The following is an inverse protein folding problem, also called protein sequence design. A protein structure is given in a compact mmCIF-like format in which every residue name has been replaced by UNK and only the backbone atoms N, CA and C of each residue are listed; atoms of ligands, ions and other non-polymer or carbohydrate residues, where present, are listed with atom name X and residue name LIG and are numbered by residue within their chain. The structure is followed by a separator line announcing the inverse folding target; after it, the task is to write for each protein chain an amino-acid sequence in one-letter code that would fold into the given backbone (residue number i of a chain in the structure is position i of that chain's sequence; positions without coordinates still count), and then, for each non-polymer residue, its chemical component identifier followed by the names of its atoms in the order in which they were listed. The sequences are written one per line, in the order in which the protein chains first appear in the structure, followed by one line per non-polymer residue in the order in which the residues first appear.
data_IF_312455483431
#
_entry.id   IF_312455483431
#
_cell.length_a   1.000
_cell.length_b   1.000
_cell.length_c   1.000
_cell.angle_alpha   90.00
_cell.angle_beta   90.00
_cell.angle_gamma   90.00
#
_symmetry.space_group_name_H-M   'P 1'
#
loop_
_entity.id
_entity.type
_entity.pdbx_description
1 polymer ?
#
# COMPACT_ATOMS: atom_id res chain seq x y z
N UNK A 1 -23.11 22.82 -4.84
CA UNK A 1 -24.79 22.26 -5.11
C UNK A 1 -25.22 20.70 -4.75
N UNK A 2 -24.89 20.39 -3.58
CA UNK A 2 -24.58 18.30 -3.53
C UNK A 2 -25.44 18.65 -1.85
N UNK A 3 -25.07 19.81 -0.93
CA UNK A 3 -25.64 19.52 0.11
C UNK A 3 -26.56 20.08 0.53
N UNK A 4 -27.90 20.60 -0.77
CA UNK A 4 -29.17 21.10 -0.61
C UNK A 4 -30.16 20.03 -0.77
N UNK A 5 -29.40 18.58 -1.03
CA UNK A 5 -30.15 17.43 -1.99
C UNK A 5 -30.51 16.63 -0.61
N UNK A 6 -29.37 16.45 0.23
CA UNK A 6 -29.37 15.66 1.84
C UNK A 6 -29.89 16.14 2.13
N UNK A 7 -29.81 17.66 2.87
CA UNK A 7 -31.27 18.03 3.86
C UNK A 7 -32.69 17.73 3.39
N UNK A 8 -32.88 17.66 2.31
CA UNK A 8 -34.24 17.37 2.12
C UNK A 8 -35.17 16.32 2.13
N UNK A 9 -34.09 15.01 2.32
CA UNK A 9 -34.39 13.68 2.06
C UNK A 9 -34.51 13.56 3.43
N UNK A 10 -33.40 13.75 4.29
CA UNK A 10 -34.11 13.48 5.96
C UNK A 10 -34.95 14.16 6.52
N UNK A 11 -35.37 15.24 6.03
CA UNK A 11 -36.43 15.67 6.11
C UNK A 11 -37.39 15.44 6.08
N UNK A 12 -37.60 14.53 4.52
CA UNK A 12 -38.90 13.74 4.35
C UNK A 12 -38.89 12.55 5.21
N UNK A 13 -37.95 11.52 5.31
CA UNK A 13 -38.01 10.05 6.03
C UNK A 13 -38.68 10.74 7.72
N UNK A 14 -38.28 11.60 8.61
CA UNK A 14 -38.69 11.84 9.47
C UNK A 14 -40.20 12.27 9.51
N UNK A 15 -40.91 13.27 8.65
CA UNK A 15 -42.36 13.36 8.54
C UNK A 15 -42.92 12.20 8.19
N UNK A 16 -42.25 11.27 6.91
CA UNK A 16 -43.10 10.10 6.86
C UNK A 16 -43.34 9.16 8.65
N UNK A 17 -42.30 9.18 9.41
CA UNK A 17 -42.01 8.57 10.31
C UNK A 17 -43.22 8.88 11.22
N UNK A 18 -43.28 10.87 11.79
CA UNK A 18 -44.66 10.92 11.95
C UNK A 18 -45.59 10.81 11.55
N UNK A 19 -45.86 10.76 10.48
CA UNK A 19 -47.36 10.53 9.85
C UNK A 19 -47.60 8.65 10.48
N UNK A 20 -46.52 8.08 9.85
CA UNK A 20 -46.85 6.19 10.32
C UNK A 20 -46.99 6.27 11.68
N UNK A 21 -46.75 7.02 12.77
CA UNK A 21 -46.32 6.67 13.92
C UNK A 21 -48.22 7.73 14.51
N UNK A 22 -48.78 8.87 13.99
CA UNK A 22 -49.72 9.44 14.39
C UNK A 22 -51.12 8.59 13.75
N UNK A 23 -50.57 7.65 12.49
CA UNK A 23 -52.05 6.59 12.05
C UNK A 23 -51.83 5.72 12.63
N UNK A 24 -50.96 5.22 13.43
CA UNK A 24 -50.74 4.09 14.45
C UNK A 24 -51.46 4.17 15.57
N UNK A 25 -51.39 5.78 16.00
CA UNK A 25 -52.04 5.83 17.51
C UNK A 25 -53.43 5.64 17.02
N UNK A 26 -54.05 6.88 16.17
CA UNK A 26 -55.28 6.60 15.75
C UNK A 26 -56.28 5.68 15.51
N UNK A 27 -55.41 4.73 14.65
CA UNK A 27 -56.19 3.58 14.23
C UNK A 27 -56.40 2.58 16.10
N UNK A 28 -55.49 2.69 16.95
CA UNK A 28 -55.47 2.06 18.54
C UNK A 28 -56.29 2.42 19.08
N UNK A 29 -56.92 4.10 18.93
CA UNK A 29 -57.95 5.07 19.48
C UNK A 29 -59.23 4.29 18.97
N UNK A 30 -59.22 4.37 17.61
CA UNK A 30 -60.55 4.06 16.92
C UNK A 30 -60.84 2.58 17.14
N UNK A 31 -59.67 1.61 17.44
CA UNK A 31 -60.38 0.50 17.95
C UNK A 31 -60.88 -0.30 19.34
N UNK A 32 -60.26 0.83 20.13
CA UNK A 32 -60.50 0.95 21.83
C UNK A 32 -62.12 1.68 21.61
N UNK A 33 -62.36 2.69 21.19
CA UNK A 33 -63.74 3.52 20.85
C UNK A 33 -64.98 2.19 20.20
N UNK A 34 -64.47 1.25 19.26
CA UNK A 34 -64.84 0.28 18.61
C UNK A 34 -65.81 -0.93 20.08
N UNK A 35 -64.45 -1.23 20.57
CA UNK A 35 -64.19 -1.96 21.46
C UNK A 35 -65.49 -2.12 22.59
N UNK A 36 -65.17 -0.43 23.31
CA UNK A 36 -65.95 0.07 24.06
C UNK A 36 -67.99 -0.15 23.24
N UNK A 37 -67.84 0.09 22.48
CA UNK A 37 -69.44 0.63 21.95
C UNK A 37 -69.60 -0.91 21.03
N UNK A 38 -69.38 -2.06 21.50
CA UNK A 38 -69.82 -3.12 21.09
C UNK A 38 -70.07 -3.11 19.94
N UNK A 39 -69.33 -2.69 19.16
CA UNK A 39 -69.31 -2.69 17.72
C UNK A 39 -68.50 -3.90 17.29
N UNK A 40 -69.33 -4.41 15.80
CA UNK A 40 -68.36 -6.02 15.41
C UNK A 40 -67.19 -6.00 15.60
N UNK A 41 -67.04 -7.36 15.97
CA UNK A 41 -65.79 -7.62 16.68
C UNK A 41 -64.33 -7.86 15.45
N UNK A 42 -65.16 -8.15 14.48
CA UNK A 42 -64.33 -7.99 12.67
C UNK A 42 -63.55 -6.75 12.85
N UNK A 43 -64.46 -5.58 12.94
CA UNK A 43 -64.05 -4.32 12.48
C UNK A 43 -62.93 -3.91 13.53
N UNK A 44 -63.03 -4.61 15.15
CA UNK A 44 -62.15 -4.07 15.74
C UNK A 44 -61.13 -4.56 15.34
N UNK A 45 -61.03 -5.95 15.58
CA UNK A 45 -59.79 -6.93 15.05
C UNK A 45 -59.12 -6.02 13.59
N UNK A 46 -59.90 -5.88 12.90
CA UNK A 46 -58.71 -4.86 11.53
C UNK A 46 -58.54 -3.48 11.81
N UNK A 47 -59.26 -3.01 12.92
CA UNK A 47 -58.42 -1.57 13.39
C UNK A 47 -56.85 -1.95 14.30
N UNK A 48 -56.88 -3.50 14.64
CA UNK A 48 -55.23 -3.73 15.04
C UNK A 48 -54.75 -3.95 14.43
N UNK A 49 -54.68 -4.73 13.42
CA UNK A 49 -53.96 -5.15 12.50
C UNK A 49 -53.66 -3.87 11.30
N UNK A 50 -54.37 -2.94 11.31
CA UNK A 50 -53.79 -1.41 10.83
C UNK A 50 -53.13 -1.25 11.29
N UNK A 51 -53.23 -0.85 12.61
CA UNK A 51 -52.40 -0.17 13.98
C UNK A 51 -51.03 -0.64 14.39
N UNK A 52 -50.86 -2.17 14.16
CA UNK A 52 -49.63 -3.29 14.00
C UNK A 52 -48.87 -3.29 12.82
N UNK A 53 -49.18 -2.94 11.56
CA UNK A 53 -48.63 -2.55 10.38
C UNK A 53 -48.31 -1.05 10.22
N UNK A 54 -48.75 -0.08 10.88
CA UNK A 54 -48.22 0.98 10.71
C UNK A 54 -47.24 1.25 11.84
N UNK A 55 -46.91 0.55 13.11
CA UNK A 55 -46.00 0.57 14.16
C UNK A 55 -44.84 0.27 13.54
N UNK A 56 -45.06 -1.39 12.85
CA UNK A 56 -44.11 -2.16 12.71
C UNK A 56 -43.11 -1.23 11.48
N UNK A 57 -44.20 -0.57 9.86
CA UNK A 57 -43.31 0.04 9.05
C UNK A 57 -42.50 0.96 9.95
N UNK A 58 -42.99 1.86 10.52
CA UNK A 58 -42.63 3.00 11.71
C UNK A 58 -41.04 2.74 12.31
N UNK A 59 -40.97 1.22 12.71
CA UNK A 59 -40.00 0.94 13.66
C UNK A 59 -39.05 0.13 12.53
N UNK A 60 -39.99 0.19 11.34
CA UNK A 60 -38.73 -0.61 10.22
C UNK A 60 -37.97 0.64 9.27
N UNK A 61 -38.45 1.89 9.43
CA UNK A 61 -38.09 3.01 8.57
C UNK A 61 -37.02 3.54 9.80
N UNK A 62 -37.31 3.51 10.92
CA UNK A 62 -36.16 3.75 11.49
C UNK A 62 -34.92 3.36 12.03
N UNK A 63 -35.07 2.34 12.06
CA UNK A 63 -33.96 1.12 12.02
C UNK A 63 -33.09 1.26 10.48
N UNK A 64 -34.03 1.50 9.42
CA UNK A 64 -33.35 1.88 8.02
C UNK A 64 -32.48 2.84 7.91
N UNK A 65 -33.18 4.23 8.49
CA UNK A 65 -32.88 5.60 8.74
C UNK A 65 -31.66 5.64 9.35
N UNK A 66 -31.04 4.63 10.92
CA UNK A 66 -30.64 4.42 11.76
C UNK A 66 -29.32 4.16 10.74
N UNK A 67 -29.22 2.70 10.46
CA UNK A 67 -28.30 2.11 9.54
C UNK A 67 -27.40 2.99 8.28
N UNK A 68 -28.70 3.92 7.84
CA UNK A 68 -27.88 4.20 6.45
C UNK A 68 -27.31 5.84 7.45
N UNK A 69 -27.59 6.82 8.06
CA UNK A 69 -26.68 7.09 8.77
C UNK A 69 -25.40 7.28 9.43
N UNK A 70 -25.48 5.90 10.38
CA UNK A 70 -24.04 5.05 10.49
C UNK A 70 -23.16 4.78 9.25
N UNK A 71 -23.84 4.25 8.53
CA UNK A 71 -22.86 4.00 6.87
C UNK A 71 -22.48 5.46 6.88
N UNK A 72 -22.64 6.32 6.49
CA UNK A 72 -22.57 8.09 6.12
C UNK A 72 -21.51 8.24 7.32
N UNK A 73 -21.72 8.26 8.28
CA UNK A 73 -20.75 8.63 9.10
C UNK A 73 -19.56 7.63 9.06
N UNK A 74 -19.60 6.52 8.79
CA UNK A 74 -18.41 5.60 8.46
C UNK A 74 -17.39 5.63 6.91
N UNK A 75 -18.48 6.08 6.10
CA UNK A 75 -17.47 6.57 4.98
C UNK A 75 -16.79 8.28 4.82
N UNK A 76 -17.49 9.18 6.32
CA UNK A 76 -16.60 10.05 6.22
C UNK A 76 -15.58 9.98 6.97
N UNK A 77 -15.61 8.96 7.96
CA UNK A 77 -14.46 8.90 8.78
C UNK A 77 -13.43 8.29 8.30
N UNK A 78 -13.71 7.28 7.27
CA UNK A 78 -12.58 6.39 5.94
C UNK A 78 -12.44 7.32 5.54
N UNK A 79 -13.23 8.24 4.78
CA UNK A 79 -12.46 8.93 3.93
C UNK A 79 -11.14 10.29 4.49
N UNK A 80 -11.47 10.57 5.95
CA UNK A 80 -10.78 11.75 6.79
C UNK A 80 -9.81 10.75 7.20
N UNK A 81 -9.54 9.50 7.21
CA UNK A 81 -8.52 8.75 7.32
C UNK A 81 -7.67 8.01 6.17
N UNK A 82 -8.20 8.15 5.29
CA UNK A 82 -7.22 8.46 3.66
C UNK A 82 -6.56 9.48 3.52
N UNK A 83 -7.03 10.71 3.53
CA UNK A 83 -6.91 11.97 3.31
C UNK A 83 -5.36 12.13 4.35
N UNK A 84 -5.32 11.70 5.60
CA UNK A 84 -4.74 12.05 6.65
C UNK A 84 -3.26 11.10 6.25
N UNK A 85 -3.61 9.50 5.69
CA UNK A 85 -2.57 8.64 5.13
C UNK A 85 -2.27 8.96 4.18
N UNK A 86 -2.69 9.79 3.05
CA UNK A 86 -2.43 10.16 1.89
C UNK A 86 -1.01 12.05 2.29
N UNK A 87 -1.71 11.93 3.70
CA UNK A 87 -0.96 13.68 3.92
C UNK A 87 0.49 12.91 4.35
N UNK A 88 0.41 11.90 5.14
CA UNK A 88 1.92 11.08 6.03
C UNK A 88 2.81 10.97 5.19
N UNK A 89 2.05 9.92 4.16
CA UNK A 89 2.83 9.54 2.85
C UNK A 89 3.97 10.89 2.27
N UNK A 90 3.16 11.77 2.23
CA UNK A 90 3.53 13.30 1.21
C UNK A 90 4.66 13.99 2.18
N UNK A 91 4.62 13.56 3.45
CA UNK A 91 5.33 14.33 4.19
C UNK A 91 6.97 13.34 4.39
N UNK A 92 6.38 11.96 4.67
CA UNK A 92 7.77 11.26 4.59
C UNK A 92 8.48 11.07 3.10
N UNK A 93 7.89 11.55 1.95
CA UNK A 93 8.74 11.66 0.87
C UNK A 93 9.37 12.93 1.08
N UNK A 94 8.41 14.35 1.47
CA UNK A 94 9.44 15.38 1.60
C UNK A 94 10.08 15.52 2.38
N UNK A 95 10.55 14.97 3.95
CA UNK A 95 11.54 14.38 4.60
C UNK A 95 12.69 13.51 4.31
N UNK A 96 12.28 12.92 3.06
CA UNK A 96 13.38 11.62 2.60
C UNK A 96 13.90 12.81 1.39
N UNK A 97 13.22 13.59 0.52
CA UNK A 97 13.69 14.19 -0.46
C UNK A 97 14.80 15.25 0.49
N UNK A 98 14.81 15.78 1.47
CA UNK A 98 15.06 16.72 2.52
C UNK A 98 16.66 15.78 2.48
N UNK A 99 16.86 15.01 3.18
CA UNK A 99 17.24 14.14 3.71
C UNK A 99 18.59 13.47 2.54
N UNK A 100 18.04 13.11 1.29
CA UNK A 100 18.43 13.06 0.03
C UNK A 100 19.59 14.81 -0.74
N UNK A 101 19.00 15.52 -0.56
CA UNK A 101 19.31 16.85 -0.53
C UNK A 101 20.54 17.17 0.25
N UNK A 102 20.92 16.97 1.13
CA UNK A 102 21.39 17.03 2.45
C UNK A 102 23.02 16.48 1.96
N UNK A 103 22.82 15.11 2.03
CA UNK A 103 23.62 13.80 1.53
C UNK A 103 24.38 14.05 0.34
N UNK A 104 23.07 14.80 -0.89
CA UNK A 104 24.35 15.62 -2.03
C UNK A 104 24.90 16.09 -1.83
N UNK A 105 24.51 17.07 -0.92
CA UNK A 105 25.97 18.19 -0.72
C UNK A 105 26.89 18.01 -0.05
N UNK A 106 26.80 17.21 1.08
CA UNK A 106 27.81 16.47 1.89
C UNK A 106 28.57 15.73 0.97
N UNK A 107 28.33 14.70 0.13
CA UNK A 107 29.23 14.12 -0.69
C UNK A 107 29.87 15.09 -1.57
N UNK A 108 29.86 15.84 -2.45
CA UNK A 108 30.43 16.99 -3.02
C UNK A 108 31.18 17.73 -2.05
N UNK A 109 30.78 17.85 -1.15
CA UNK A 109 32.03 18.62 -0.21
C UNK A 109 33.07 17.84 0.15
N UNK A 110 32.86 15.77 0.26
CA UNK A 110 34.24 15.52 0.75
C UNK A 110 35.09 15.05 0.11
N UNK A 111 36.62 15.46 0.10
CA UNK A 111 37.78 15.26 -0.88
C UNK A 111 37.92 13.49 -1.15
N UNK A 112 38.06 12.84 -0.01
CA UNK A 112 37.96 11.75 -0.15
C UNK A 112 36.86 11.01 -0.62
N UNK A 113 37.42 9.94 -2.10
CA UNK A 113 36.11 9.09 -2.95
C UNK A 113 35.64 8.32 -2.39
N UNK A 114 36.35 7.77 -1.01
CA UNK A 114 36.05 6.43 -0.44
C UNK A 114 34.32 6.89 0.46
N UNK A 115 34.68 8.37 1.19
CA UNK A 115 33.87 8.80 1.89
C UNK A 115 32.72 9.09 1.03
N UNK A 116 32.83 9.40 0.04
CA UNK A 116 31.93 10.41 -1.03
C UNK A 116 31.41 8.61 -1.22
N UNK A 117 31.38 8.22 -1.87
CA UNK A 117 31.13 6.45 -2.41
C UNK A 117 30.23 6.01 -1.27
N UNK A 118 30.26 6.23 -0.02
CA UNK A 118 29.21 5.69 1.19
C UNK A 118 28.29 6.69 1.40
N UNK A 119 28.40 7.87 1.25
CA UNK A 119 27.53 8.97 1.62
C UNK A 119 26.52 8.70 -0.15
N UNK A 120 27.38 8.71 -1.37
CA UNK A 120 26.01 8.45 -2.25
C UNK A 120 25.93 7.47 -2.69
N UNK A 121 26.20 6.12 -1.85
CA UNK A 121 25.52 4.72 -1.30
C UNK A 121 24.27 5.25 -0.26
N UNK A 122 24.30 6.08 0.80
CA UNK A 122 23.31 6.13 1.65
C UNK A 122 22.10 7.11 1.11
N UNK A 123 22.70 7.98 0.08
CA UNK A 123 21.65 8.85 -0.79
C UNK A 123 20.61 7.85 -1.87
N UNK A 124 20.94 7.19 -2.39
CA UNK A 124 20.42 6.05 -3.25
C UNK A 124 19.61 5.11 -2.24
N UNK A 125 20.23 4.71 -1.30
CA UNK A 125 18.56 3.98 -0.06
C UNK A 125 17.98 5.24 -0.29
N UNK A 126 18.04 6.56 0.48
CA UNK A 126 17.18 6.92 1.12
C UNK A 126 15.94 7.26 -0.25
N UNK A 127 16.65 7.65 -1.89
CA UNK A 127 15.73 7.97 -3.02
C UNK A 127 15.08 6.76 -3.06
N UNK A 128 15.41 5.26 -3.02
CA UNK A 128 15.13 4.42 -3.15
C UNK A 128 13.49 4.28 -1.87
N UNK A 129 13.40 4.22 -0.74
CA UNK A 129 12.47 4.68 -0.55
C UNK A 129 11.79 5.81 -0.48
N UNK A 130 11.96 6.93 -0.80
CA UNK A 130 11.30 8.23 -1.48
C UNK A 130 10.34 7.47 -2.42
N UNK A 131 10.89 6.69 -3.19
CA UNK A 131 9.91 6.40 -4.67
C UNK A 131 8.60 5.62 -4.50
N UNK A 132 8.93 4.54 -3.19
CA UNK A 132 7.75 4.11 -2.42
C UNK A 132 6.55 4.90 -1.71
N UNK A 133 7.60 5.83 -1.33
CA UNK A 133 6.12 6.72 -0.48
C UNK A 133 5.76 7.66 -1.43
N UNK A 134 6.45 7.63 -2.73
CA UNK A 134 5.81 8.78 -4.13
C UNK A 134 4.66 8.05 -4.70
N UNK A 135 4.49 6.74 -4.77
CA UNK A 135 3.76 5.49 -5.46
C UNK A 135 2.56 5.64 -5.16
N UNK A 136 2.66 5.57 -3.78
CA UNK A 136 1.19 5.57 -2.36
C UNK A 136 0.85 6.69 -2.32
N UNK A 137 1.03 7.96 -3.15
CA UNK A 137 0.73 9.24 -3.15
C UNK A 137 -0.29 9.20 -4.16
N UNK A 138 0.65 9.54 -5.73
CA UNK A 138 0.28 9.08 -6.57
C UNK A 138 -1.38 8.43 -6.84
N UNK A 139 -1.65 7.34 -6.00
CA UNK A 139 -3.04 6.24 -6.54
C UNK A 139 -4.01 7.35 -5.57
N UNK A 140 -5.29 6.86 -6.44
CA UNK A 140 -6.29 7.16 -5.87
C UNK A 140 -6.99 5.96 -5.33
N UNK A 141 -6.06 4.71 -5.60
CA UNK A 141 -6.98 3.07 -4.88
C UNK A 141 -6.16 3.29 -3.42
N UNK A 142 -6.88 3.08 -2.74
CA UNK A 142 -6.63 2.97 -1.15
C UNK A 142 -5.74 1.63 -0.65
N UNK A 143 -5.07 0.82 -1.57
CA UNK A 143 -4.81 -0.36 -1.32
C UNK A 143 -3.50 0.45 -0.66
N UNK A 144 -2.98 -0.41 0.46
CA UNK A 144 -1.39 -0.10 0.46
C UNK A 144 -0.19 -0.87 0.16
N UNK A 145 -0.50 -1.43 -0.96
CA UNK A 145 0.16 -2.26 -2.07
C UNK A 145 0.29 -1.28 -2.93
N UNK A 146 1.90 -2.06 -3.28
CA UNK A 146 2.85 -1.23 -4.25
C UNK A 146 2.88 -2.07 -5.78
N UNK A 147 2.75 -1.11 -7.18
CA UNK A 147 2.88 -2.18 -8.40
C UNK A 147 4.60 -2.45 -8.05
N UNK A 148 4.55 -3.48 -8.11
CA UNK A 148 6.52 -3.79 -8.51
C UNK A 148 7.21 -3.41 -9.29
N UNK A 149 6.46 -3.89 -10.74
CA UNK A 149 7.24 -3.44 -11.70
C UNK A 149 7.06 -1.91 -11.87
N UNK A 150 6.60 -1.16 -12.40
CA UNK A 150 6.66 0.26 -11.93
C UNK A 150 8.05 0.85 -11.55
N UNK A 151 7.77 0.15 -9.77
CA UNK A 151 8.68 0.75 -8.98
C UNK A 151 10.30 0.40 -9.35
N UNK A 152 10.12 -0.89 -9.33
CA UNK A 152 11.64 -1.58 -9.86
C UNK A 152 12.08 -1.41 -11.36
N UNK A 153 11.29 -0.46 -12.20
CA UNK A 153 11.57 0.08 -13.55
C UNK A 153 12.19 1.54 -13.24
N UNK A 154 11.65 1.64 -12.55
CA UNK A 154 12.10 3.54 -12.19
C UNK A 154 13.17 3.10 -11.55
N UNK A 155 13.60 2.92 -10.44
CA UNK A 155 14.38 2.38 -9.37
C UNK A 155 15.69 2.09 -10.31
N UNK A 156 15.55 1.32 -11.74
CA UNK A 156 17.09 0.74 -12.18
C UNK A 156 17.10 2.04 -13.23
N UNK A 157 16.12 2.87 -13.33
CA UNK A 157 16.82 3.63 -14.55
C UNK A 157 17.56 4.95 -13.62
N UNK A 158 17.05 5.02 -12.39
CA UNK A 158 17.65 6.10 -11.63
C UNK A 158 18.93 5.44 -11.17
N UNK A 159 19.27 4.49 -10.89
CA UNK A 159 20.56 3.96 -10.61
C UNK A 159 21.25 4.17 -11.56
N UNK A 160 21.00 3.42 -12.47
CA UNK A 160 21.85 3.28 -13.99
C UNK A 160 22.34 4.86 -14.30
N UNK A 161 21.96 5.54 -14.26
CA UNK A 161 21.98 7.15 -14.91
C UNK A 161 22.62 7.74 -13.63
N UNK A 162 22.49 7.31 -12.22
CA UNK A 162 22.97 8.10 -11.53
C UNK A 162 25.02 7.42 -11.06
N UNK A 163 24.96 5.94 -11.76
CA UNK A 163 26.46 5.69 -11.16
C UNK A 163 26.52 5.75 -12.90
N UNK A 164 26.50 5.59 -13.79
CA UNK A 164 26.92 5.55 -15.40
C UNK A 164 26.84 6.64 -16.26
N UNK A 165 25.84 7.81 -15.45
CA UNK A 165 25.60 8.37 -16.51
C UNK A 165 24.54 8.07 -17.29
N UNK A 166 23.54 9.39 -18.39
CA UNK A 166 22.92 9.13 -19.63
C UNK A 166 23.41 8.23 -20.74
N UNK A 167 24.68 8.16 -21.18
CA UNK A 167 25.11 7.65 -22.33
C UNK A 167 25.71 6.60 -22.32
N UNK A 168 24.92 5.81 -20.94
CA UNK A 168 25.39 4.10 -20.77
C UNK A 168 25.02 3.12 -21.77
N UNK A 169 25.42 1.68 -22.20
CA UNK A 169 25.11 0.52 -22.62
C UNK A 169 24.57 -0.15 -21.56
N UNK A 170 23.59 0.32 -20.40
CA UNK A 170 23.08 -1.04 -19.78
C UNK A 170 21.53 -1.12 -20.23
N UNK A 171 21.34 -2.72 -20.54
CA UNK A 171 19.87 -2.54 -20.67
C UNK A 171 19.31 -3.51 -19.71
N UNK A 172 18.41 -3.02 -19.34
CA UNK A 172 17.40 -3.87 -17.79
C UNK A 172 16.58 -4.60 -18.35
N UNK A 173 16.14 -6.03 -18.40
CA UNK A 173 15.70 -7.08 -18.47
C UNK A 173 14.66 -7.56 -17.38
N UNK A 174 13.41 -7.16 -17.71
CA UNK A 174 12.36 -7.12 -16.42
C UNK A 174 11.37 -8.30 -16.31
N UNK A 175 11.37 -9.11 -15.60
CA UNK A 175 10.28 -10.33 -15.78
C UNK A 175 9.78 -10.28 -14.56
N UNK A 176 8.85 -9.03 -14.39
CA UNK A 176 8.14 -9.15 -12.80
C UNK A 176 6.71 -9.39 -12.73
N UNK A 177 5.77 -9.37 -13.61
CA UNK A 177 4.77 -9.60 -13.60
C UNK A 177 3.93 -8.45 -12.75
N UNK A 178 2.46 -8.72 -12.82
CA UNK A 178 1.61 -7.67 -12.06
C UNK A 178 1.48 -8.08 -10.77
N UNK A 179 2.50 -8.14 -10.46
CA UNK A 179 2.39 -8.24 -8.80
C UNK A 179 2.18 -6.93 -7.79
N UNK A 180 1.46 -6.85 -6.73
CA UNK A 180 1.12 -5.97 -6.07
C UNK A 180 1.65 -6.15 -4.38
N UNK A 181 2.81 -5.51 -3.42
CA UNK A 181 3.26 -6.05 -2.42
C UNK A 181 2.84 -4.88 -1.35
N UNK A 182 2.87 -5.14 -0.07
CA UNK A 182 2.64 -4.43 1.04
C UNK A 182 4.19 -3.24 1.38
N UNK A 183 4.27 -2.36 1.86
CA UNK A 183 4.97 -1.17 1.83
C UNK A 183 6.17 -1.56 2.37
N UNK A 184 5.79 -2.90 3.39
CA UNK A 184 6.95 -3.51 4.13
C UNK A 184 7.65 -4.78 3.80
N UNK A 185 7.03 -4.78 2.51
CA UNK A 185 7.06 -5.66 1.94
C UNK A 185 8.85 -5.13 0.93
N UNK A 186 7.79 -3.72 0.06
CA UNK A 186 8.77 -2.92 -0.86
C UNK A 186 9.53 -2.35 -0.57
N UNK A 187 10.02 -1.93 0.61
CA UNK A 187 11.10 -1.06 0.93
C UNK A 187 12.02 -1.80 0.99
N UNK A 188 12.24 -3.11 2.18
CA UNK A 188 13.38 -4.04 2.33
C UNK A 188 13.91 -4.58 0.86
N UNK A 189 12.92 -4.85 -0.21
CA UNK A 189 13.06 -5.28 -1.14
C UNK A 189 13.76 -4.27 -2.35
N UNK A 190 13.37 -3.19 -2.29
CA UNK A 190 13.72 -1.92 -2.83
C UNK A 190 15.19 -1.55 -2.70
N UNK A 191 15.29 -2.08 -1.02
CA UNK A 191 16.69 -1.63 -0.78
C UNK A 191 18.18 -2.88 -0.97
N UNK A 192 17.36 -4.47 -0.78
CA UNK A 192 18.27 -5.07 -1.66
C UNK A 192 18.91 -5.02 -3.46
N UNK A 193 17.71 -4.22 -4.07
CA UNK A 193 17.47 -4.38 -5.28
C UNK A 193 18.48 -3.24 -6.16
N UNK A 194 18.84 -2.25 -4.77
CA UNK A 194 19.51 -0.89 -4.70
C UNK A 194 21.09 -1.44 -4.65
N UNK A 195 20.95 -1.95 -3.68
CA UNK A 195 22.76 -2.59 -3.49
C UNK A 195 22.83 -3.37 -4.58
N UNK A 196 22.44 -4.17 -5.00
CA UNK A 196 22.92 -5.34 -5.77
C UNK A 196 23.05 -4.95 -7.55
N UNK A 197 22.36 -3.74 -7.46
CA UNK A 197 22.48 -2.95 -8.67
C UNK A 197 23.46 -2.04 -8.55
N UNK A 198 23.44 -1.32 -7.69
CA UNK A 198 24.89 -0.60 -6.88
C UNK A 198 26.50 -1.26 -7.57
N UNK A 199 26.58 -2.43 -6.84
CA UNK A 199 27.50 -3.32 -7.05
C UNK A 199 27.42 -3.77 -8.21
N UNK A 200 26.14 -4.32 -9.46
CA UNK A 200 26.79 -4.17 -10.47
C UNK A 200 27.34 -3.38 -11.63
N UNK A 201 26.62 -2.32 -11.36
CA UNK A 201 27.14 -0.66 -12.14
C UNK A 201 28.73 -0.11 -11.50
N UNK A 202 28.72 -0.61 -10.10
CA UNK A 202 30.52 -0.09 -10.03
C UNK A 202 31.85 -1.18 -9.88
N UNK A 203 31.41 -2.29 -9.84
CA UNK A 203 32.15 -3.53 -9.94
C UNK A 203 32.22 -4.59 -11.32
N UNK A 204 30.86 -4.81 -11.19
CA UNK A 204 30.26 -5.96 -12.18
C UNK A 204 30.83 -5.80 -13.67
N UNK A 205 30.22 -4.49 -14.06
CA UNK A 205 29.96 -4.03 -15.17
C UNK A 205 30.84 -2.41 -15.28
N UNK A 206 32.34 -3.15 -16.58
CA UNK A 206 33.45 -1.78 -16.37
C UNK A 206 32.40 -0.79 -17.14
N UNK A 207 33.35 0.27 -17.22
CA UNK A 207 33.10 1.99 -17.79
C UNK A 207 32.92 1.64 -19.28
N UNK A 208 32.06 1.84 -19.94
CA UNK A 208 31.97 2.10 -21.59
C UNK A 208 31.90 0.77 -22.10
N UNK A 209 31.39 -0.45 -21.60
CA UNK A 209 30.95 -1.70 -21.50
C UNK A 209 29.93 -2.08 -21.69
N UNK A 210 28.99 -2.54 -22.45
CA UNK A 210 27.69 -3.24 -22.58
C UNK A 210 27.40 -4.04 -20.97
N UNK A 211 26.32 -3.92 -20.79
CA UNK A 211 25.79 -4.58 -19.51
C UNK A 211 24.60 -5.02 -19.44
N UNK A 212 23.93 -6.06 -18.80
CA UNK A 212 22.55 -6.34 -18.55
C UNK A 212 22.74 -6.32 -16.98
N UNK A 213 21.54 -6.00 -16.86
CA UNK A 213 20.78 -6.11 -15.11
C UNK A 213 19.72 -6.77 -15.43
N UNK A 214 19.36 -8.27 -15.15
CA UNK A 214 18.20 -8.83 -15.23
C UNK A 214 17.51 -9.05 -13.73
N UNK A 215 15.97 -8.52 -13.77
CA UNK A 215 15.60 -9.31 -12.78
C UNK A 215 13.99 -9.70 -13.34
N UNK A 216 14.29 -11.50 -12.54
CA UNK A 216 13.07 -12.20 -12.98
C UNK A 216 12.26 -12.25 -11.42
N UNK A 217 10.69 -12.25 -11.51
CA UNK A 217 10.08 -12.27 -10.04
C UNK A 217 8.88 -13.42 -10.42
N UNK A 218 9.18 -14.56 -9.85
CA UNK A 218 7.89 -15.86 -9.39
C UNK A 218 7.03 -15.99 -7.80
N UNK A 219 6.02 -15.91 -8.09
CA UNK A 219 5.39 -16.08 -7.08
C UNK A 219 5.21 -17.95 -7.10
N UNK A 220 5.83 -18.55 -6.02
CA UNK A 220 5.49 -19.58 -5.47
C UNK A 220 4.70 -20.60 -4.59
N UNK A 221 3.79 -19.27 -3.70
CA UNK A 221 3.00 -19.85 -2.71
C UNK A 221 1.62 -19.11 -2.59
N UNK A 222 1.25 -18.85 -1.92
CA UNK A 222 0.05 -17.68 -1.48
C UNK A 222 0.73 -16.28 -1.61
N UNK A 223 1.69 -16.36 -0.34
CA UNK A 223 2.68 -15.11 0.14
C UNK A 223 4.26 -15.66 -0.01
N UNK A 224 4.34 -16.26 -0.61
CA UNK A 224 6.06 -16.58 -1.30
C UNK A 224 6.51 -16.37 -2.14
N UNK A 225 7.37 -15.90 -2.38
CA UNK A 225 7.93 -15.66 -4.01
C UNK A 225 9.50 -15.34 -4.06
N UNK A 226 9.73 -16.01 -5.69
CA UNK A 226 11.43 -15.98 -5.71
C UNK A 226 11.93 -15.20 -6.57
N UNK A 227 12.51 -14.33 -6.10
CA UNK A 227 13.18 -13.41 -6.98
C UNK A 227 14.92 -13.49 -7.42
N UNK A 228 15.29 -13.81 -8.80
CA UNK A 228 16.38 -13.62 -9.50
C UNK A 228 17.07 -12.67 -10.06
N UNK A 229 18.45 -11.85 -8.98
CA UNK A 229 18.24 -10.66 -10.03
C UNK A 229 19.88 -10.34 -9.71
N UNK A 230 20.52 -10.14 -11.02
CA UNK A 230 21.85 -9.58 -10.93
C UNK A 230 22.45 -9.05 -12.17
N UNK A 231 23.49 -9.25 -12.64
CA UNK A 231 24.00 -8.63 -13.65
C UNK A 231 24.80 -9.77 -14.85
N UNK A 232 25.40 -9.40 -15.64
CA UNK A 232 26.26 -10.64 -16.41
C UNK A 232 27.85 -10.16 -16.72
N UNK A 233 28.35 -9.02 -15.92
CA UNK A 233 29.80 -8.45 -15.79
C UNK A 233 30.63 -9.38 -15.80
N UNK A 234 31.34 -9.01 -14.82
CA UNK A 234 32.77 -10.00 -14.22
C UNK A 234 32.46 -10.77 -13.44
N UNK A 235 31.70 -10.55 -12.69
CA UNK A 235 31.49 -11.64 -11.47
C UNK A 235 31.76 -10.85 -9.98
N UNK A 236 31.64 -12.37 -9.45
CA UNK A 236 32.56 -11.88 -7.88
C UNK A 236 33.76 -12.23 -7.61
N UNK A 237 34.96 -11.85 -7.38
CA UNK A 237 36.02 -12.69 -6.65
C UNK A 237 35.66 -14.55 -6.00
N UNK A 238 36.23 -14.89 -6.40
CA UNK A 238 36.00 -16.04 -5.75
C UNK A 238 36.59 -16.50 -4.05
N UNK A 239 36.92 -15.80 -3.54
CA UNK A 239 37.32 -15.42 -2.36
C UNK A 239 36.88 -14.62 -1.26
N UNK A 240 35.60 -13.69 -2.07
CA UNK A 240 34.69 -12.76 -1.84
C UNK A 240 33.46 -13.48 -1.20
N UNK A 241 33.29 -13.42 0.31
CA UNK A 241 31.96 -14.24 0.37
C UNK A 241 31.44 -13.23 1.33
N UNK A 242 30.04 -12.74 1.57
CA UNK A 242 29.00 -12.39 3.02
C UNK A 242 29.96 -12.54 4.45
N UNK A 243 30.45 -13.72 4.40
CA UNK A 243 31.37 -14.13 6.04
C UNK A 243 32.19 -13.30 6.08
N UNK A 244 32.81 -13.42 4.77
CA UNK A 244 34.54 -13.00 4.62
C UNK A 244 34.82 -11.30 4.35
N UNK A 245 33.79 -10.87 3.93
CA UNK A 245 33.76 -9.52 3.55
C UNK A 245 33.23 -8.52 4.39
N UNK A 246 33.88 -7.17 4.73
CA UNK A 246 33.37 -6.32 5.68
C UNK A 246 32.70 -5.24 4.85
N UNK A 247 31.67 -5.62 3.71
CA UNK A 247 31.17 -4.86 2.82
C UNK A 247 29.80 -4.46 3.53
N UNK A 248 29.47 -3.48 3.91
CA UNK A 248 28.44 -3.04 4.25
C UNK A 248 26.55 -3.41 3.82
N UNK A 249 27.29 -3.58 2.13
CA UNK A 249 25.78 -3.54 1.44
C UNK A 249 25.72 -5.03 1.74
N UNK A 250 26.80 -6.12 1.56
CA UNK A 250 26.44 -7.69 1.46
C UNK A 250 25.80 -7.88 2.62
N UNK A 251 26.05 -7.16 3.91
CA UNK A 251 25.58 -7.29 5.38
C UNK A 251 23.69 -7.18 5.22
N UNK A 252 23.94 -5.84 5.22
CA UNK A 252 22.31 -5.32 4.54
C UNK A 252 21.44 -5.76 4.11
N UNK A 253 22.35 -6.39 2.17
CA UNK A 253 21.02 -8.02 1.79
C UNK A 253 20.77 -8.79 2.71
N UNK A 254 21.74 -9.48 3.64
CA UNK A 254 21.44 -10.58 4.03
C UNK A 254 20.40 -10.42 5.24
N UNK A 255 20.64 -9.38 5.87
CA UNK A 255 19.22 -8.84 7.13
C UNK A 255 18.43 -8.31 6.39
N UNK A 256 17.87 -7.89 5.14
CA UNK A 256 16.79 -7.38 4.62
C UNK A 256 16.11 -8.88 4.06
N UNK A 257 17.13 -9.59 3.79
CA UNK A 257 16.31 -11.00 3.10
C UNK A 257 15.90 -11.76 4.25
N UNK A 258 16.17 -11.56 5.90
CA UNK A 258 16.10 -12.31 6.73
C UNK A 258 14.57 -11.42 7.32
N UNK A 259 14.88 -10.16 7.33
CA UNK A 259 13.46 -9.49 7.99
C UNK A 259 11.94 -9.82 6.74
N UNK A 260 12.45 -10.19 5.75
CA UNK A 260 11.27 -10.61 4.87
C UNK A 260 11.23 -12.40 4.94
N UNK A 261 11.80 -12.83 6.02
CA UNK A 261 11.25 -14.16 6.67
C UNK A 261 11.67 -15.18 5.34
N UNK A 262 13.07 -14.97 4.77
CA UNK A 262 13.71 -15.19 3.60
C UNK A 262 15.01 -16.05 3.34
N UNK A 263 15.77 -16.15 2.56
CA UNK A 263 16.97 -16.68 2.30
C UNK A 263 17.41 -15.60 1.01
N UNK A 264 18.36 -15.75 0.61
CA UNK A 264 19.40 -14.81 -0.53
C UNK A 264 20.62 -15.63 -0.95
N UNK A 265 20.84 -16.67 -1.92
CA UNK A 265 21.71 -16.85 -1.91
C UNK A 265 22.34 -16.62 -3.37
N UNK A 266 24.20 -16.53 -3.60
CA UNK A 266 24.09 -16.21 -4.47
C UNK A 266 24.38 -17.42 -5.67
N UNK A 267 23.98 -17.07 -7.25
CA UNK A 267 24.05 -18.29 -7.76
C UNK A 267 25.54 -18.42 -8.34
N UNK A 268 26.50 -19.45 -8.73
CA UNK A 268 27.99 -19.70 -8.63
C UNK A 268 27.97 -19.94 -9.96
N UNK A 269 26.64 -20.21 -10.74
CA UNK A 269 27.12 -21.27 -12.38
C UNK A 269 26.77 -20.27 -13.22
N UNK A 270 26.07 -19.23 -12.94
CA UNK A 270 26.09 -18.40 -13.92
C UNK A 270 26.86 -17.31 -14.11
N UNK A 271 27.65 -16.89 -15.40
CA UNK A 271 28.68 -15.78 -15.87
C UNK A 271 27.89 -14.32 -15.05
N UNK A 272 28.71 -13.66 -14.66
CA UNK A 272 28.35 -12.19 -13.80
C UNK A 272 28.05 -12.40 -12.33
N UNK A 273 27.30 -11.70 -11.83
CA UNK A 273 26.82 -11.78 -10.39
C UNK A 273 25.54 -11.95 -10.52
N UNK A 274 24.66 -12.96 -10.16
CA UNK A 274 23.70 -13.30 -9.79
C UNK A 274 22.99 -13.77 -8.44
N UNK A 275 21.44 -13.39 -7.90
CA UNK A 275 21.50 -13.79 -6.48
C UNK A 275 19.90 -14.40 -6.70
N UNK A 276 19.99 -15.32 -5.98
CA UNK A 276 18.35 -15.66 -5.81
C UNK A 276 17.60 -15.76 -4.11
N UNK A 277 16.85 -14.73 -4.47
CA UNK A 277 16.59 -14.27 -2.72
C UNK A 277 14.60 -14.93 -2.45
N UNK A 278 14.66 -15.54 -2.12
CA UNK A 278 12.91 -16.25 -1.18
C UNK A 278 12.99 -15.68 -0.46
N UNK A 279 11.36 -15.26 -0.77
CA UNK A 279 10.90 -13.96 0.79
C UNK A 279 9.42 -14.80 0.56
N UNK A 280 9.21 -14.01 1.75
CA UNK A 280 7.24 -13.56 1.98
C UNK A 280 6.93 -12.38 2.14
N UNK A 281 5.67 -12.29 1.75
CA UNK A 281 4.92 -10.81 1.48
C UNK A 281 4.66 -10.44 3.05
N UNK A 282 5.15 -9.25 3.79
CA UNK A 282 4.74 -8.93 4.55
C UNK A 282 3.10 -8.23 4.79
N UNK A 283 2.35 -9.44 5.70
CA UNK A 283 0.97 -8.41 5.94
C UNK A 283 0.83 -8.14 7.09
N UNK A 284 0.34 -6.71 6.89
CA UNK A 284 0.24 -6.27 8.32
C UNK A 284 -1.41 -7.35 8.68
N UNK A 285 -1.16 -7.81 9.88
CA UNK A 285 -1.95 -8.34 10.62
C UNK A 285 -2.94 -7.75 11.43
N UNK A 286 -4.05 -7.16 10.78
CA UNK A 286 -5.19 -6.07 11.80
C UNK A 286 -5.53 -7.20 12.70
N UNK A 287 -4.98 -7.04 14.10
CA UNK A 287 -5.22 -7.92 15.43
C UNK A 287 -6.94 -6.83 15.20
N UNK A 288 -7.95 -7.43 14.77
CA UNK A 288 -9.55 -7.32 15.52
C UNK A 288 -9.01 -7.11 17.24
N UNK A 289 -8.93 -5.67 17.50
CA UNK A 289 -9.36 -5.67 19.00
C UNK A 289 -10.76 -5.68 19.29
N UNK A 290 -11.31 -7.36 20.13
CA UNK A 290 -11.58 -7.12 20.54
C UNK A 290 -12.72 -6.23 21.11
#
# INVERSE_FOLDING_TARGET
MKDLSHGKSIKNNSLVEYLNFGASLLSLALAIYSWYENLNIIFTIGLALLASFFFFNAFHLRKLSKSKSKNSELELKLKEKETLLKEVHHRVKNNLQTVSSLLSLQSRAVANPKIEGIIKSSQHRVVSMSMVHEMLYKRDDYTSKIELEPYVSELCEYLIRSVKGNDHKIITNLDIGDYRLSIDTVIPLGLIINETITNALKYGIPDDSEGEIKIHLSKKGTNTYEMYLGDNGIGFPDDVTPKTTNSLGLKLIHNLARQLKGSIARDSDTKGTYYQINFEEVIEEFNSVD
#
